data_IF_161513514600
#
_entry.id   IF_161513514600
#
_cell.length_a   1.000
_cell.length_b   1.000
_cell.length_c   1.000
_cell.angle_alpha   90.00
_cell.angle_beta   90.00
_cell.angle_gamma   90.00
#
_symmetry.space_group_name_H-M   'P 1'
#
loop_
_entity.id
_entity.type
_entity.pdbx_description
1 polymer ?
#
# COMPACT_ATOMS: atom_id res chain seq x y z
N UNK A 1 4.50 -1.54 4.25
CA UNK A 1 3.27 -1.88 3.16
C UNK A 1 2.33 -1.68 3.90
N UNK A 2 0.70 -1.20 3.41
CA UNK A 2 -0.60 -1.46 3.58
C UNK A 2 -1.11 -1.57 2.70
N UNK A 3 -1.84 -2.21 2.65
CA UNK A 3 -2.97 -2.92 1.76
C UNK A 3 -4.42 -3.74 2.23
N UNK A 4 -5.68 -3.76 1.82
CA UNK A 4 -6.61 -4.03 1.67
C UNK A 4 -7.77 -3.46 0.52
N UNK A 5 -9.15 -4.26 1.24
CA UNK A 5 -10.42 -3.99 0.36
C UNK A 5 -10.55 -2.44 -0.60
N UNK A 6 -10.65 -2.01 -1.74
CA UNK A 6 -11.12 -1.26 -2.00
C UNK A 6 -12.40 -0.86 -1.56
N UNK A 7 -12.54 0.36 -0.95
CA UNK A 7 -13.44 1.21 0.20
C UNK A 7 -13.14 1.40 1.21
N UNK A 8 -12.06 0.70 1.76
CA UNK A 8 -11.08 0.67 3.18
C UNK A 8 -10.93 2.00 3.49
N UNK A 9 -10.67 2.64 2.91
CA UNK A 9 -9.85 3.88 3.22
C UNK A 9 -8.49 4.26 3.23
N UNK A 10 -7.83 3.42 2.93
CA UNK A 10 -6.32 3.33 2.74
C UNK A 10 -5.70 4.66 2.41
N UNK A 11 -5.76 4.96 1.29
CA UNK A 11 -5.58 6.64 0.89
C UNK A 11 -5.76 7.76 2.12
N UNK A 12 -6.48 7.75 2.91
CA UNK A 12 -6.99 8.78 3.98
C UNK A 12 -5.80 8.24 5.14
N UNK A 13 -6.13 6.77 5.23
CA UNK A 13 -5.22 6.22 6.90
C UNK A 13 -3.57 6.83 6.31
N UNK A 14 -3.25 6.24 4.71
CA UNK A 14 -1.84 6.42 4.35
C UNK A 14 -1.57 8.07 4.71
N UNK A 15 -2.19 8.80 4.17
CA UNK A 15 -2.05 10.24 4.24
C UNK A 15 -1.96 10.91 5.29
N UNK A 16 -2.88 10.37 6.83
CA UNK A 16 -2.79 10.64 7.94
C UNK A 16 -1.57 10.36 8.40
N UNK A 17 -0.91 8.79 8.04
CA UNK A 17 0.27 8.52 8.46
C UNK A 17 0.98 9.01 8.74
N UNK A 18 1.52 9.32 7.13
CA UNK A 18 2.53 10.61 6.28
C UNK A 18 2.76 12.25 6.79
N UNK A 19 1.72 12.09 7.71
CA UNK A 19 1.76 13.58 8.29
C UNK A 19 2.14 13.34 10.01
N UNK A 20 2.23 12.27 10.40
CA UNK A 20 2.36 12.11 12.29
C UNK A 20 3.99 11.28 11.69
N UNK A 21 4.16 10.62 10.77
CA UNK A 21 5.79 10.14 10.29
C UNK A 21 6.70 10.90 9.77
N UNK A 22 7.24 11.40 9.74
CA UNK A 22 8.18 12.71 8.81
C UNK A 22 9.04 11.97 8.14
N UNK A 23 9.97 10.81 9.06
CA UNK A 23 10.77 10.10 8.45
C UNK A 23 10.62 8.67 7.36
N UNK A 24 9.18 8.63 7.12
CA UNK A 24 8.12 7.43 6.61
C UNK A 24 7.87 8.58 4.85
N UNK A 25 9.45 7.69 3.89
CA UNK A 25 8.79 8.36 2.81
C UNK A 25 7.63 7.69 2.22
N UNK A 26 6.67 8.41 1.05
CA UNK A 26 5.63 7.56 0.29
C UNK A 26 5.95 6.77 -1.10
N UNK A 27 6.03 6.23 -1.47
CA UNK A 27 6.04 5.26 -2.63
C UNK A 27 5.19 6.09 -3.67
N UNK A 28 5.46 6.62 -4.67
CA UNK A 28 4.31 7.10 -5.67
C UNK A 28 4.63 6.43 -7.07
N UNK A 29 3.06 5.33 -7.09
CA UNK A 29 3.54 4.62 -8.22
C UNK A 29 3.23 5.33 -9.67
N UNK A 30 3.69 4.28 -10.68
CA UNK A 30 3.67 4.82 -11.85
C UNK A 30 2.10 4.00 -12.37
N UNK A 31 1.75 4.74 -13.27
CA UNK A 31 0.38 4.18 -14.21
C UNK A 31 0.33 4.68 -15.62
N UNK A 32 -0.63 3.92 -16.44
CA UNK A 32 -0.97 4.08 -17.94
C UNK A 32 -1.99 5.16 -17.90
N UNK A 33 -2.94 4.77 -16.65
CA UNK A 33 -4.11 5.77 -16.75
C UNK A 33 -3.82 7.45 -16.80
N UNK A 34 -4.57 7.99 -17.63
CA UNK A 34 -4.65 9.78 -17.89
C UNK A 34 -4.97 10.15 -16.69
N UNK A 35 -4.28 11.06 -16.00
CA UNK A 35 -4.49 12.17 -15.15
C UNK A 35 -6.50 12.69 -14.92
N UNK A 36 -6.29 12.37 -13.55
CA UNK A 36 -7.89 12.99 -13.34
C UNK A 36 -7.87 14.39 -12.87
N UNK A 37 -8.92 15.07 -13.18
CA UNK A 37 -8.55 16.62 -12.49
C UNK A 37 -7.97 16.85 -10.79
N UNK A 38 -7.41 17.48 -10.81
CA UNK A 38 -6.51 17.77 -9.64
C UNK A 38 -5.51 16.88 -9.28
N UNK A 39 -5.09 15.85 -10.20
CA UNK A 39 -3.85 14.79 -9.86
C UNK A 39 -2.79 15.54 -10.66
N UNK A 40 -1.85 15.31 -10.21
CA UNK A 40 -0.05 16.04 -10.47
C UNK A 40 1.08 14.94 -10.51
N UNK A 41 1.61 14.98 -11.91
CA UNK A 41 2.56 14.20 -11.86
C UNK A 41 4.03 14.21 -10.82
N UNK A 42 4.52 13.09 -10.67
CA UNK A 42 5.08 12.48 -9.63
C UNK A 42 5.24 13.37 -8.52
N UNK A 43 3.65 13.44 -7.81
CA UNK A 43 2.75 13.99 -6.74
C UNK A 43 1.92 13.10 -6.61
N UNK A 44 1.02 12.54 -7.44
CA UNK A 44 -0.36 11.31 -7.26
C UNK A 44 0.20 10.19 -8.14
N UNK A 45 0.52 9.91 -8.91
CA UNK A 45 0.75 9.23 -9.95
C UNK A 45 2.48 9.47 -10.78
N UNK A 46 3.19 8.39 -11.16
CA UNK A 46 4.06 9.22 -12.39
C UNK A 46 3.28 8.21 -13.56
N UNK A 47 2.77 9.54 -14.48
CA UNK A 47 1.67 9.14 -15.84
C UNK A 47 3.12 8.90 -16.73
N UNK A 48 2.78 7.44 -17.18
CA UNK A 48 3.13 6.91 -18.49
C UNK A 48 2.25 6.36 -19.79
N UNK A 49 2.65 6.61 -20.83
CA UNK A 49 2.21 5.69 -21.57
C UNK A 49 2.20 4.45 -21.47
N UNK A 50 1.65 3.48 -21.99
CA UNK A 50 1.44 2.21 -22.38
C UNK A 50 2.65 1.23 -22.59
N UNK A 51 2.99 2.11 -23.84
CA UNK A 51 4.39 1.21 -24.25
C UNK A 51 5.90 1.98 -23.56
N UNK A 52 5.95 2.71 -22.82
CA UNK A 52 7.00 3.20 -21.94
C UNK A 52 6.74 2.58 -20.50
N UNK A 53 5.54 1.98 -20.28
CA UNK A 53 5.31 0.86 -18.72
C UNK A 53 5.60 -0.36 -19.15
N UNK A 54 5.23 -0.84 -20.59
CA UNK A 54 5.73 -2.61 -20.62
C UNK A 54 7.33 -2.30 -21.11
N UNK A 55 7.77 -1.21 -21.59
CA UNK A 55 9.49 -1.28 -21.74
C UNK A 55 9.58 -1.39 -20.06
N UNK A 56 9.52 -0.66 -19.28
CA UNK A 56 10.06 -0.86 -18.00
C UNK A 56 9.47 -2.45 -17.33
N UNK A 57 8.42 -2.83 -17.56
CA UNK A 57 8.34 -4.39 -17.20
C UNK A 57 9.49 -5.57 -17.78
N UNK A 58 9.65 -5.01 -18.39
CA UNK A 58 10.83 -5.81 -19.47
C UNK A 58 11.81 -5.42 -18.99
N UNK A 59 12.01 -4.33 -18.69
CA UNK A 59 13.74 -4.01 -17.84
C UNK A 59 13.52 -4.22 -16.42
N UNK A 60 12.58 -4.71 -15.84
CA UNK A 60 12.63 -5.37 -14.71
C UNK A 60 12.50 -4.31 -13.79
N UNK A 61 11.96 -2.73 -13.96
CA UNK A 61 12.27 -1.56 -13.60
C UNK A 61 10.73 -1.28 -12.45
N UNK A 62 9.98 -2.59 -11.92
CA UNK A 62 9.13 -2.60 -10.89
C UNK A 62 9.29 -3.21 -9.94
N UNK A 63 8.91 -3.24 -8.88
CA UNK A 63 9.04 -3.89 -7.98
C UNK A 63 7.63 -4.97 -7.72
N UNK A 64 6.93 -4.15 -8.22
CA UNK A 64 5.39 -4.80 -8.67
C UNK A 64 4.73 -4.04 -9.23
N UNK A 65 3.65 -4.99 -10.36
CA UNK A 65 2.90 -3.97 -11.45
C UNK A 65 1.81 -5.19 -11.34
N UNK A 66 0.66 -4.52 -11.75
CA UNK A 66 -0.76 -5.05 -12.28
C UNK A 66 -1.17 -4.61 -13.00
N UNK A 67 -2.11 -4.93 -13.83
CA UNK A 67 -3.30 -4.60 -14.90
C UNK A 67 -4.76 -4.42 -14.26
N UNK A 68 -4.96 -3.39 -13.64
CA UNK A 68 -6.34 -3.10 -13.26
C UNK A 68 -7.42 -2.24 -14.05
N UNK A 69 -8.63 -2.97 -14.68
CA UNK A 69 -9.17 -2.06 -15.52
C UNK A 69 -8.95 -1.89 -16.89
N UNK A 70 -7.86 -2.69 -17.43
CA UNK A 70 -6.94 -1.97 -18.83
C UNK A 70 -6.09 -1.16 -18.65
N UNK A 71 -5.83 -0.66 -16.95
CA UNK A 71 -4.80 0.17 -16.88
C UNK A 71 -4.07 -0.61 -15.97
N UNK A 72 -2.25 -0.05 -16.39
CA UNK A 72 -0.80 -0.73 -15.65
C UNK A 72 -0.60 0.33 -14.33
N UNK A 73 -0.41 -0.41 -13.26
CA UNK A 73 -0.04 0.13 -12.32
C UNK A 73 1.09 -0.35 -11.48
N UNK A 74 2.02 0.76 -11.08
CA UNK A 74 3.33 -0.46 -10.71
C UNK A 74 4.25 0.65 -9.78
N UNK A 75 5.27 -0.05 -8.90
CA UNK A 75 5.67 0.84 -8.04
C UNK A 75 7.03 0.58 -8.40
N UNK A 76 7.66 1.83 -9.12
CA UNK A 76 9.13 1.91 -9.78
C UNK A 76 10.21 1.36 -8.71
N UNK A 77 11.08 0.50 -8.86
CA UNK A 77 11.77 -0.12 -8.11
C UNK A 77 13.12 0.75 -7.93
N UNK A 78 13.76 1.01 -8.74
CA UNK A 78 14.85 2.15 -8.36
C UNK A 78 14.31 3.31 -7.27
N UNK A 79 13.12 3.72 -7.32
CA UNK A 79 12.78 5.15 -6.30
C UNK A 79 12.68 4.31 -5.29
N UNK A 80 12.23 2.85 -4.82
CA UNK A 80 12.49 2.13 -3.77
C UNK A 80 14.08 2.15 -3.25
N UNK A 81 14.80 1.05 -3.73
CA UNK A 81 16.25 1.12 -3.89
C UNK A 81 17.14 2.14 -3.25
N UNK A 82 16.77 3.45 -3.89
CA UNK A 82 17.10 4.89 -3.61
C UNK A 82 17.05 5.58 -2.05
N UNK A 83 15.68 5.43 -1.68
CA UNK A 83 15.53 5.68 -0.46
C UNK A 83 16.04 4.49 0.79
N UNK A 84 15.71 3.45 0.30
CA UNK A 84 16.08 2.48 1.43
C UNK A 84 17.58 2.23 1.51
N UNK A 85 18.53 2.41 0.56
CA UNK A 85 19.95 2.97 0.25
C UNK A 85 20.12 3.88 1.59
N UNK A 86 19.38 4.96 1.75
CA UNK A 86 19.27 6.52 2.53
C UNK A 86 18.72 5.77 4.05
N UNK A 87 18.51 4.71 4.08
CA UNK A 87 17.92 4.55 5.38
C UNK A 87 16.46 5.22 5.90
N UNK A 88 15.50 5.19 4.87
CA UNK A 88 14.28 5.52 5.28
C UNK A 88 13.52 4.70 5.38
N UNK A 89 12.57 4.50 5.70
CA UNK A 89 11.72 3.85 5.46
C UNK A 89 10.17 4.07 4.54
N UNK A 90 9.66 2.68 3.50
CA UNK A 90 9.16 3.38 2.67
C UNK A 90 7.66 2.95 2.71
N UNK A 91 6.89 3.88 2.61
CA UNK A 91 5.04 3.74 2.76
C UNK A 91 4.48 2.95 1.21
N UNK A 92 4.77 1.78 1.08
CA UNK A 92 3.79 1.28 -0.33
C UNK A 92 2.25 1.26 0.15
N UNK A 93 1.46 1.80 -0.51
CA UNK A 93 -0.29 1.72 -0.66
C UNK A 93 -0.08 1.25 -2.13
N UNK A 94 -0.77 0.16 -1.93
CA UNK A 94 -0.84 -1.02 -3.04
C UNK A 94 -2.19 -2.00 -2.49
N UNK A 95 -2.78 -2.64 -4.05
CA UNK A 95 -3.87 -3.24 -3.76
C UNK A 95 -3.33 -4.69 -3.38
N UNK A 96 -4.30 -5.72 -3.04
CA UNK A 96 -4.34 -6.86 -2.83
C UNK A 96 -2.95 -7.86 -3.37
N UNK A 97 -3.34 -7.77 -4.67
CA UNK A 97 -3.04 -8.39 -6.00
C UNK A 97 -1.20 -8.06 -5.96
N UNK A 98 -1.23 -6.81 -6.04
CA UNK A 98 0.43 -6.07 -5.83
C UNK A 98 0.97 -6.84 -4.83
N UNK A 99 0.40 -6.33 -3.61
CA UNK A 99 0.86 -6.74 -2.25
C UNK A 99 1.68 -7.99 -1.88
N UNK A 100 0.55 -9.11 -2.78
CA UNK A 100 1.21 -10.49 -2.50
C UNK A 100 2.25 -11.04 -3.46
N UNK A 101 2.29 -10.50 -4.41
CA UNK A 101 3.91 -10.03 -5.42
C UNK A 101 5.25 -9.65 -4.35
N UNK A 102 4.92 -8.09 -3.87
CA UNK A 102 6.08 -7.73 -2.42
C UNK A 102 6.41 -8.68 -1.57
N UNK A 103 5.35 -9.32 -1.22
CA UNK A 103 5.98 -10.71 -0.35
C UNK A 103 6.65 -11.48 -0.52
N UNK A 104 6.57 -12.16 -1.94
CA UNK A 104 7.42 -12.87 -2.28
C UNK A 104 8.88 -12.13 -2.78
N UNK A 105 9.31 -10.87 -2.88
CA UNK A 105 10.28 -10.58 -3.39
C UNK A 105 10.91 -9.67 -1.93
N UNK A 106 10.02 -9.36 -1.05
CA UNK A 106 10.62 -8.89 0.33
C UNK A 106 9.80 -9.20 1.13
N UNK A 107 10.41 -10.65 2.06
CA UNK A 107 10.02 -11.18 2.92
C UNK A 107 9.68 -10.81 4.14
N UNK A 108 10.91 -9.67 4.27
CA UNK A 108 10.98 -8.90 5.64
C UNK A 108 10.34 -7.82 5.95
N UNK A 109 9.58 -7.29 4.94
CA UNK A 109 9.43 -6.37 4.69
C UNK A 109 7.73 -6.28 5.84
N UNK A 110 7.27 -5.32 6.63
CA UNK A 110 6.35 -5.05 7.06
C UNK A 110 4.43 -4.75 6.34
N UNK A 111 4.00 -5.50 6.23
CA UNK A 111 2.50 -5.97 5.52
C UNK A 111 1.16 -6.07 6.56
N UNK A 112 0.68 -5.20 6.25
CA UNK A 112 -0.38 -4.34 7.10
C UNK A 112 -1.87 -4.99 6.24
N UNK A 113 -2.67 -5.37 6.72
CA UNK A 113 -4.06 -5.57 5.72
C UNK A 113 -5.10 -4.44 6.47
N UNK A 114 -5.47 -3.67 6.08
CA UNK A 114 -6.13 -2.90 6.76
C UNK A 114 -8.22 -3.34 6.24
N UNK A 115 -8.50 -3.56 7.53
CA UNK A 115 -9.71 -3.83 7.06
C UNK A 115 -11.25 -2.75 7.40
N UNK A 116 -12.51 -2.68 7.31
CA UNK A 116 -13.57 -1.95 7.66
C UNK A 116 -14.22 -2.49 8.98
N UNK A 117 -14.61 -1.93 10.10
CA UNK A 117 -15.16 -2.29 10.70
C UNK A 117 -16.31 -3.63 10.75
N UNK A 118 -16.93 -3.56 9.49
CA UNK A 118 -17.50 -4.40 9.03
C UNK A 118 -18.11 -4.31 7.73
N UNK A 119 -18.56 -5.76 6.94
CA UNK A 119 -18.67 -5.87 5.73
C UNK A 119 -19.96 -4.39 5.53
N UNK A 120 -21.04 -4.50 6.11
CA UNK A 120 -21.82 -3.14 6.02
C UNK A 120 -21.04 -1.88 5.74
N UNK A 121 -20.08 -1.53 6.81
CA UNK A 121 -19.84 -0.39 6.01
C UNK A 121 -18.79 -0.12 5.16
N UNK A 122 -18.47 -1.48 5.07
CA UNK A 122 -17.51 -1.13 3.69
C UNK A 122 -18.47 -0.57 2.76
N UNK A 123 -19.63 -0.90 2.84
CA UNK A 123 -20.82 -1.09 1.73
C UNK A 123 -21.21 0.20 1.32
N UNK A 124 -21.49 0.85 2.91
CA UNK A 124 -21.40 2.40 2.78
C UNK A 124 -20.92 3.13 2.19
N UNK A 125 -19.23 2.82 3.03
CA UNK A 125 -17.83 3.73 2.39
C UNK A 125 -18.27 3.41 0.45
N UNK A 126 -18.46 2.54 -0.06
CA UNK A 126 -18.31 2.48 -1.78
C UNK A 126 -19.62 3.17 -1.83
N UNK A 127 -20.93 2.88 -1.65
CA UNK A 127 -21.91 3.61 -1.92
C UNK A 127 -21.68 5.40 -1.55
N UNK A 128 -21.25 6.06 -1.16
CA UNK A 128 -21.04 6.94 -0.46
C UNK A 128 -20.13 7.99 -1.41
N UNK A 129 -19.65 6.85 -2.38
CA UNK A 129 -18.68 8.09 -3.42
C UNK A 129 -19.69 8.53 -4.70
N UNK A 130 -20.75 7.78 -4.65
CA UNK A 130 -21.71 8.41 -5.52
C UNK A 130 -21.45 8.05 -7.42
N UNK A 131 -21.11 7.65 -7.36
CA UNK A 131 -20.58 6.97 -9.25
C UNK A 131 -20.90 5.33 -9.30
N UNK A 132 -21.45 4.87 -8.10
CA UNK A 132 -21.71 3.47 -8.21
C UNK A 132 -23.06 3.22 -8.79
N UNK A 133 -23.27 2.55 -9.33
CA UNK A 133 -24.78 1.09 -9.91
C UNK A 133 -24.49 0.24 -9.18
N UNK A 134 -25.64 -0.45 -9.11
CA UNK A 134 -25.78 -1.61 -8.06
C UNK A 134 -25.22 -2.75 -8.66
N UNK A 135 -24.59 -2.78 -10.20
CA UNK A 135 -23.61 -4.00 -10.68
C UNK A 135 -22.56 -3.69 -10.09
N UNK A 136 -21.82 -2.59 -9.92
CA UNK A 136 -20.39 -2.00 -9.72
C UNK A 136 -20.60 -2.16 -8.44
N UNK A 137 -21.36 -2.23 -7.61
CA UNK A 137 -21.65 -2.19 -5.97
C UNK A 137 -21.47 -3.92 -5.38
N UNK A 138 -21.82 -4.33 -6.08
CA UNK A 138 -21.67 -6.46 -6.40
C UNK A 138 -20.94 -6.64 -6.71
N UNK A 139 -19.90 -6.44 -7.63
CA UNK A 139 -19.06 -6.87 -8.38
C UNK A 139 -17.56 -6.16 -7.19
N UNK A 140 -17.74 -4.95 -6.59
CA UNK A 140 -16.77 -4.66 -6.19
C UNK A 140 -16.44 -5.49 -4.94
N UNK A 141 -18.05 -5.65 -3.75
CA UNK A 141 -18.03 -6.51 -2.72
C UNK A 141 -17.83 -7.58 -2.55
N UNK A 142 -18.00 -8.50 -3.95
CA UNK A 142 -17.15 -9.42 -4.30
C UNK A 142 -15.94 -9.97 -4.20
N UNK A 143 -14.96 -8.94 -5.05
CA UNK A 143 -13.93 -8.97 -5.07
C UNK A 143 -13.52 -8.47 -3.53
N UNK A 144 -14.07 -7.51 -2.91
CA UNK A 144 -13.98 -7.28 -1.75
C UNK A 144 -13.44 -8.61 -0.54
N UNK A 145 -14.59 -9.49 -0.59
CA UNK A 145 -14.67 -10.49 0.38
C UNK A 145 -13.42 -11.54 -0.37
N UNK A 146 -13.01 -12.10 -1.66
CA UNK A 146 -11.74 -12.58 -2.32
C UNK A 146 -10.76 -11.82 -1.29
N UNK A 147 -10.38 -10.06 -1.49
CA UNK A 147 -9.24 -9.74 -0.99
C UNK A 147 -9.01 -9.76 0.48
N UNK A 148 -10.37 -10.18 1.35
CA UNK A 148 -10.49 -10.01 2.56
C UNK A 148 -9.82 -11.59 2.93
N UNK A 149 -9.86 -12.65 2.59
CA UNK A 149 -9.44 -13.70 2.62
C UNK A 149 -7.61 -13.55 1.95
N UNK A 150 -7.73 -13.10 1.64
CA UNK A 150 -6.46 -12.90 0.99
C UNK A 150 -5.28 -11.94 2.36
N UNK A 151 -6.01 -11.43 2.83
CA UNK A 151 -5.56 -11.09 3.81
C UNK A 151 -4.78 -11.61 5.90
N UNK A 152 -4.70 -12.90 5.50
CA UNK A 152 -4.55 -13.82 5.91
C UNK A 152 -3.20 -14.11 6.14
N UNK A 153 -2.92 -13.57 4.42
CA UNK A 153 -1.59 -13.93 4.45
C UNK A 153 -0.34 -12.95 4.97
N UNK A 154 -1.07 -12.16 5.50
CA UNK A 154 -0.35 -10.87 6.06
C UNK A 154 0.17 -10.64 7.41
N UNK A 155 1.31 -10.09 7.79
CA UNK A 155 1.56 -9.84 9.18
C UNK A 155 0.70 -9.49 10.53
N UNK A 156 0.19 -8.65 9.99
CA UNK A 156 -0.72 -7.48 10.73
C UNK A 156 -2.08 -7.58 10.12
N UNK A 157 -3.14 -7.33 10.79
CA UNK A 157 -4.45 -6.66 10.64
C UNK A 157 -4.63 -5.25 11.18
N UNK A 158 -5.51 -4.70 10.32
CA UNK A 158 -5.65 -2.91 11.58
C UNK A 158 -6.87 -2.89 10.76
N UNK A 159 -8.10 -2.23 12.36
CA UNK A 159 -9.07 -2.00 11.35
C UNK A 159 -9.65 -0.58 11.51
N UNK A 160 -9.77 0.26 10.12
CA UNK A 160 -9.80 1.14 10.57
C UNK A 160 -11.32 1.44 10.73
N UNK A 161 -11.50 1.39 11.97
CA UNK A 161 -13.12 1.81 12.96
C UNK A 161 -12.78 3.35 12.84
N UNK A 162 -11.66 4.51 13.10
CA UNK A 162 -11.57 5.82 12.77
C UNK A 162 -10.13 5.93 11.87
N UNK A 163 -9.91 6.78 11.54
CA UNK A 163 -8.55 6.98 11.02
C UNK A 163 -7.85 7.36 12.00
N UNK A 164 -7.67 7.76 13.10
CA UNK A 164 -7.13 8.41 14.37
C UNK A 164 -6.81 7.13 14.71
N UNK A 165 -7.59 5.73 14.96
CA UNK A 165 -7.30 5.19 15.95
C UNK A 165 -6.52 3.84 14.76
N UNK A 166 -6.49 3.91 13.80
CA UNK A 166 -5.98 2.95 12.50
C UNK A 166 -4.72 3.61 12.62
N UNK A 167 -4.60 4.81 11.75
CA UNK A 167 -2.64 5.35 12.15
C UNK A 167 -1.91 4.89 13.74
N UNK A 168 -2.99 4.67 14.67
CA UNK A 168 -2.32 4.55 15.72
C UNK A 168 -1.76 3.43 16.20
N UNK A 169 -2.31 2.57 15.71
CA UNK A 169 -2.22 0.83 15.45
C UNK A 169 -0.75 0.87 15.25
N UNK A 170 -1.26 1.59 13.28
CA UNK A 170 0.19 1.07 12.51
C UNK A 170 0.98 1.93 13.00
N UNK A 171 1.37 2.97 13.44
CA UNK A 171 2.37 3.32 14.29
C UNK A 171 2.86 2.44 15.16
N UNK A 172 2.01 1.91 16.53
CA UNK A 172 2.60 1.07 17.28
C UNK A 172 3.31 -0.46 16.59
N UNK A 173 2.69 -0.74 15.74
CA UNK A 173 3.25 -2.06 15.22
C UNK A 173 4.55 -1.86 14.02
N UNK A 174 4.92 -0.64 13.32
CA UNK A 174 6.33 0.12 13.26
C UNK A 174 7.19 0.38 14.44
N UNK A 175 6.84 0.45 15.43
CA UNK A 175 7.51 0.74 16.41
C UNK A 175 8.08 -1.04 16.84
N UNK A 176 7.36 -1.49 17.06
CA UNK A 176 7.47 -3.28 17.51
C UNK A 176 8.50 -3.62 16.71
N UNK A 177 8.31 -3.24 15.26
CA UNK A 177 9.03 -3.84 14.22
C UNK A 177 10.20 -3.50 13.82
N UNK A 178 10.44 -2.09 14.68
CA UNK A 178 11.91 -1.62 14.40
C UNK A 178 12.91 -1.84 15.91
N UNK A 179 12.28 -2.38 16.88
CA UNK A 179 12.23 -2.85 18.46
C UNK A 179 12.71 -4.63 17.86
N UNK A 180 12.70 -5.08 17.03
CA UNK A 180 13.00 -6.51 16.55
C UNK A 180 14.19 -6.67 16.98
N UNK A 181 14.75 -7.95 17.76
CA UNK A 181 16.34 -8.38 17.78
C UNK A 181 17.05 -8.57 16.60
N UNK A 182 16.55 -9.26 15.60
CA UNK A 182 16.88 -9.41 14.60
C UNK A 182 17.26 -8.27 13.76
N UNK A 183 16.71 -7.05 14.30
CA UNK A 183 17.10 -5.57 13.30
C UNK A 183 17.83 -4.89 14.15
N UNK A 184 18.48 -5.37 14.96
CA UNK A 184 19.07 -4.50 16.43
C UNK A 184 20.14 -5.64 16.24
N UNK A 185 21.05 -6.44 16.03
CA UNK A 185 22.16 -7.43 16.59
C UNK A 185 23.32 -6.70 16.64
N UNK A 186 23.57 -5.40 16.03
CA UNK A 186 24.52 -4.63 16.14
C UNK A 186 24.73 -3.67 17.55
N UNK A 187 23.91 -3.44 18.13
CA UNK A 187 23.46 -3.19 19.43
C UNK A 187 24.14 -4.45 20.91
N UNK A 188 23.71 -5.07 20.11
CA UNK A 188 24.40 -6.03 21.45
C UNK A 188 26.01 -6.19 21.17
N UNK A 189 26.48 -5.96 19.92
CA UNK A 189 27.75 -6.00 19.28
C UNK A 189 28.96 -5.21 20.20
N UNK A 190 28.37 -3.96 20.15
CA UNK A 190 28.91 -2.50 20.37
C UNK A 190 28.42 -3.06 21.65
N UNK A 191 27.75 -3.49 22.72
CA UNK A 191 27.82 -3.20 23.96
C UNK A 191 28.38 -4.39 24.56
N UNK A 192 29.04 -5.32 23.53
CA UNK A 192 30.02 -6.43 24.42
C UNK A 192 31.75 -6.02 23.83
N UNK A 193 31.94 -4.81 23.51
CA UNK A 193 33.18 -4.34 23.80
C UNK A 193 33.39 -3.81 24.46
#
# INVERSE_FOLDING_TARGET
MVSGPSGTGKGTVCSELLTQAQDLAYSISATTRQPRAGEVEGKNYYFMDKADFEQKIAEGGFLEYANVYGNYYGTPLAKIEERLAAGEDILLEIDTQGALNVMKKCPDGLFIFLVPPSLAELERRIRGRGSETAESLAKRMGSAKKEIEDGRKYGYVVVNDTVKKAVSRIMAIRTAEHCRVEKNQEIFEELAK
#
